data_IF_478937887498
#
_entry.id   IF_478937887498
#
_cell.length_a   1.000
_cell.length_b   1.000
_cell.length_c   1.000
_cell.angle_alpha   90.00
_cell.angle_beta   90.00
_cell.angle_gamma   90.00
#
_symmetry.space_group_name_H-M   'P 1'
#
loop_
_entity.id
_entity.type
_entity.pdbx_description
1 polymer ?
#
# COMPACT_ATOMS: atom_id res chain seq x y z
N UNK A 1 -50.51 -63.99 -13.46
CA UNK A 1 -49.35 -64.84 -12.99
C UNK A 1 -48.58 -64.35 -14.84
N UNK A 2 -47.70 -63.40 -14.97
CA UNK A 2 -46.87 -62.88 -15.90
C UNK A 2 -45.52 -62.11 -15.09
N UNK A 3 -44.78 -62.36 -14.87
CA UNK A 3 -42.99 -61.56 -14.86
C UNK A 3 -42.90 -61.23 -15.54
N UNK A 4 -42.26 -59.92 -15.90
CA UNK A 4 -40.90 -59.51 -16.47
C UNK A 4 -41.10 -58.12 -17.32
N UNK A 5 -40.16 -57.36 -16.72
CA UNK A 5 -38.71 -57.28 -16.78
C UNK A 5 -38.55 -55.81 -17.16
N UNK A 6 -39.01 -54.94 -17.24
CA UNK A 6 -38.45 -53.21 -17.73
C UNK A 6 -37.60 -52.53 -16.78
N UNK A 7 -36.75 -52.86 -16.20
CA UNK A 7 -35.59 -52.31 -15.37
C UNK A 7 -34.47 -53.01 -15.71
N UNK A 8 -33.57 -51.99 -16.18
CA UNK A 8 -32.52 -52.26 -16.63
C UNK A 8 -31.59 -51.87 -17.65
N UNK A 9 -32.00 -50.51 -18.38
CA UNK A 9 -31.71 -50.19 -19.63
C UNK A 9 -31.19 -48.64 -19.59
N UNK A 10 -31.04 -48.07 -18.24
CA UNK A 10 -31.70 -46.52 -17.97
C UNK A 10 -29.70 -45.70 -17.24
N UNK A 11 -29.08 -47.04 -16.92
CA UNK A 11 -27.48 -46.33 -16.16
C UNK A 11 -26.17 -46.80 -17.37
N UNK A 12 -25.91 -47.07 -19.07
CA UNK A 12 -25.28 -47.15 -19.56
C UNK A 12 -25.10 -45.69 -20.22
N UNK A 13 -26.36 -44.97 -20.55
CA UNK A 13 -25.51 -43.30 -21.05
C UNK A 13 -25.23 -42.55 -20.09
N UNK A 14 -25.06 -42.62 -18.88
CA UNK A 14 -24.88 -41.78 -17.31
C UNK A 14 -23.19 -42.07 -17.46
N UNK A 15 -22.88 -42.74 -17.87
CA UNK A 15 -21.03 -43.60 -17.58
C UNK A 15 -20.14 -42.67 -18.53
N UNK A 16 -20.48 -42.88 -19.63
CA UNK A 16 -19.95 -42.04 -21.20
C UNK A 16 -19.51 -40.86 -20.45
N UNK A 17 -19.96 -39.97 -20.11
CA UNK A 17 -19.99 -38.36 -19.32
C UNK A 17 -19.19 -38.02 -18.29
N UNK A 18 -18.98 -39.56 -17.34
CA UNK A 18 -17.90 -39.67 -16.57
C UNK A 18 -16.93 -39.66 -16.72
N UNK A 19 -16.13 -40.62 -17.68
CA UNK A 19 -14.62 -40.43 -18.04
C UNK A 19 -14.44 -39.53 -19.00
N UNK A 20 -15.11 -38.54 -19.74
CA UNK A 20 -15.09 -37.42 -20.26
C UNK A 20 -14.83 -36.42 -19.40
N UNK A 21 -15.15 -36.26 -18.32
CA UNK A 21 -15.56 -35.46 -17.53
C UNK A 21 -14.28 -35.45 -16.58
N UNK A 22 -13.63 -36.56 -16.05
CA UNK A 22 -12.54 -37.33 -15.52
C UNK A 22 -10.82 -36.48 -16.07
N UNK A 23 -11.32 -37.11 -17.99
CA UNK A 23 -10.15 -36.82 -18.71
C UNK A 23 -10.09 -35.10 -18.55
N UNK A 24 -11.21 -34.18 -18.66
CA UNK A 24 -11.34 -32.93 -19.04
C UNK A 24 -10.42 -32.60 -17.69
N UNK A 25 -10.96 -32.77 -16.59
CA UNK A 25 -9.97 -32.44 -14.94
C UNK A 25 -8.43 -32.56 -15.25
N UNK A 26 -8.71 -33.66 -15.70
CA UNK A 26 -6.95 -34.16 -15.62
C UNK A 26 -6.15 -33.27 -16.79
N UNK A 27 -6.76 -33.04 -17.72
CA UNK A 27 -6.25 -31.84 -18.78
C UNK A 27 -6.39 -30.67 -17.98
N UNK A 28 -7.51 -29.92 -17.72
CA UNK A 28 -7.02 -28.69 -16.90
C UNK A 28 -6.26 -28.57 -15.81
N UNK A 29 -5.90 -29.60 -15.16
CA UNK A 29 -4.65 -30.00 -13.98
C UNK A 29 -3.45 -29.82 -14.55
N UNK A 30 -3.39 -30.52 -16.25
CA UNK A 30 -2.10 -30.30 -16.55
C UNK A 30 -1.66 -29.06 -17.52
N UNK A 31 -3.06 -28.56 -17.91
CA UNK A 31 -2.54 -27.25 -18.51
C UNK A 31 -2.42 -26.03 -17.60
N UNK A 32 -2.76 -26.08 -15.83
CA UNK A 32 -2.53 -25.73 -14.96
C UNK A 32 -1.12 -25.66 -14.09
N UNK A 33 -0.55 -26.89 -14.25
CA UNK A 33 0.46 -27.08 -13.96
C UNK A 33 1.66 -26.55 -15.06
N UNK A 34 1.42 -26.86 -16.65
CA UNK A 34 2.13 -26.17 -17.47
C UNK A 34 2.62 -24.56 -17.05
N UNK A 35 1.36 -24.10 -17.22
CA UNK A 35 1.53 -22.96 -17.24
C UNK A 35 2.13 -22.36 -15.72
N UNK A 36 2.04 -23.03 -14.45
CA UNK A 36 2.46 -22.53 -13.47
C UNK A 36 4.08 -22.85 -13.51
N UNK A 37 4.52 -23.65 -14.38
CA UNK A 37 6.37 -24.16 -14.19
C UNK A 37 6.69 -22.88 -15.49
N UNK A 38 6.04 -22.26 -16.74
CA UNK A 38 6.54 -21.08 -17.33
C UNK A 38 6.37 -20.11 -16.55
N UNK A 39 5.08 -19.52 -15.55
CA UNK A 39 4.52 -18.10 -15.35
C UNK A 39 5.98 -17.72 -14.29
N UNK A 40 6.88 -17.83 -13.66
CA UNK A 40 8.18 -17.84 -13.60
C UNK A 40 8.99 -17.14 -14.83
N UNK A 41 8.88 -17.11 -16.09
CA UNK A 41 9.47 -16.77 -17.19
C UNK A 41 8.54 -16.22 -17.91
N UNK A 42 7.44 -16.00 -17.93
CA UNK A 42 6.44 -14.96 -18.10
C UNK A 42 6.64 -13.48 -17.79
N UNK A 43 6.82 -13.43 -15.93
CA UNK A 43 6.71 -12.23 -15.53
C UNK A 43 8.34 -11.62 -15.60
N UNK A 44 9.79 -12.66 -16.32
CA UNK A 44 10.98 -11.99 -16.25
C UNK A 44 10.69 -11.49 -17.79
N UNK A 45 10.28 -12.12 -18.90
CA UNK A 45 10.38 -11.91 -20.12
C UNK A 45 9.51 -10.21 -19.74
N UNK A 46 8.15 -10.36 -19.20
CA UNK A 46 7.07 -8.86 -19.56
C UNK A 46 8.39 -7.97 -18.22
N UNK A 47 9.05 -7.99 -17.84
CA UNK A 47 9.88 -6.95 -16.68
C UNK A 47 11.15 -6.69 -18.13
N UNK A 48 12.08 -7.85 -18.73
CA UNK A 48 12.85 -7.82 -19.47
C UNK A 48 12.11 -6.40 -20.89
N UNK A 49 11.07 -6.50 -21.45
CA UNK A 49 10.81 -6.05 -22.75
C UNK A 49 10.56 -4.87 -22.43
N UNK A 50 9.73 -4.45 -21.14
CA UNK A 50 9.04 -3.41 -20.98
C UNK A 50 9.93 -2.14 -19.54
N UNK A 51 10.87 -2.81 -18.93
CA UNK A 51 12.02 -2.02 -17.97
C UNK A 51 12.45 -0.64 -18.38
N UNK A 52 12.73 -0.24 -19.84
CA UNK A 52 12.99 0.69 -20.88
C UNK A 52 11.88 1.59 -21.26
N UNK A 53 10.77 1.18 -21.37
CA UNK A 53 9.71 1.63 -22.16
C UNK A 53 9.40 2.73 -21.17
N UNK A 54 9.45 3.50 -21.59
CA UNK A 54 9.04 5.38 -20.77
C UNK A 54 7.49 5.11 -20.05
N UNK A 55 6.02 4.37 -21.32
CA UNK A 55 5.61 4.10 -21.27
C UNK A 55 4.52 3.39 -20.05
N UNK A 56 5.67 2.52 -19.64
CA UNK A 56 5.18 1.31 -18.88
C UNK A 56 5.32 1.64 -17.66
N UNK A 57 4.82 0.86 -16.73
CA UNK A 57 4.23 1.04 -14.86
C UNK A 57 5.79 0.75 -14.55
N UNK A 58 6.79 0.01 -14.85
CA UNK A 58 8.26 0.31 -14.19
C UNK A 58 8.80 1.75 -14.13
N UNK A 59 8.41 2.81 -14.89
CA UNK A 59 8.96 3.65 -15.51
C UNK A 59 7.76 5.27 -15.03
N UNK A 60 7.14 4.29 -14.03
CA UNK A 60 5.68 5.74 -13.59
C UNK A 60 6.67 6.88 -12.59
N UNK A 61 6.64 8.26 -12.52
CA UNK A 61 7.10 8.94 -11.68
C UNK A 61 6.57 8.65 -10.43
N UNK A 62 7.92 8.54 -9.84
CA UNK A 62 7.53 8.36 -8.32
C UNK A 62 7.96 7.37 -7.98
N UNK A 63 7.34 6.13 -8.57
CA UNK A 63 7.26 4.93 -8.82
C UNK A 63 8.91 4.14 -8.64
N UNK A 64 9.10 3.05 -7.76
CA UNK A 64 10.52 1.89 -8.17
C UNK A 64 10.00 0.94 -7.82
N UNK A 65 10.18 -0.28 -8.42
CA UNK A 65 10.11 -1.43 -8.24
C UNK A 65 11.10 -2.06 -7.26
N UNK A 66 11.00 -2.91 -5.97
CA UNK A 66 11.78 -3.10 -5.45
C UNK A 66 12.12 -4.94 -5.46
N UNK A 67 10.62 -5.56 -5.84
CA UNK A 67 10.82 -6.73 -6.22
C UNK A 67 9.11 -6.98 -7.35
N UNK A 68 9.91 -7.65 -8.54
CA UNK A 68 8.95 -7.79 -9.54
C UNK A 68 8.66 -9.16 -9.79
N UNK A 69 8.16 -10.38 -9.19
CA UNK A 69 7.92 -11.97 -9.81
C UNK A 69 6.79 -12.44 -9.50
N UNK A 70 6.43 -13.36 -10.27
CA UNK A 70 5.59 -14.22 -10.34
C UNK A 70 4.59 -14.68 -8.88
N UNK A 71 5.37 -14.29 -7.99
CA UNK A 71 4.63 -15.02 -6.18
C UNK A 71 4.03 -13.74 -5.67
N UNK A 72 5.18 -12.74 -6.05
CA UNK A 72 5.26 -10.88 -5.21
C UNK A 72 5.64 -10.03 -6.13
N UNK A 73 4.91 -8.89 -5.94
CA UNK A 73 5.06 -7.85 -6.50
C UNK A 73 5.61 -6.67 -5.48
N UNK A 74 6.53 -5.97 -5.77
CA UNK A 74 6.63 -4.88 -4.37
C UNK A 74 7.53 -3.83 -5.03
N UNK A 75 6.75 -2.65 -4.62
CA UNK A 75 6.95 -1.43 -5.27
C UNK A 75 7.16 -0.11 -4.05
N UNK A 76 7.80 0.68 -4.27
CA UNK A 76 7.71 1.67 -3.36
C UNK A 76 7.11 3.22 -4.37
N UNK A 77 6.69 4.33 -3.47
CA UNK A 77 6.03 5.11 -4.39
C UNK A 77 6.49 6.66 -3.50
N UNK A 78 7.63 7.14 -4.00
CA UNK A 78 7.71 8.53 -3.41
C UNK A 78 7.14 9.79 -3.52
N UNK A 79 6.35 10.71 -2.87
CA UNK A 79 4.88 11.42 -3.32
C UNK A 79 6.21 12.74 -3.78
N UNK A 80 7.24 13.03 -3.05
CA UNK A 80 7.83 14.30 -3.40
C UNK A 80 8.42 14.09 -4.94
N UNK A 81 8.60 13.23 -5.51
CA UNK A 81 8.65 12.94 -6.98
C UNK A 81 7.64 13.74 -7.94
N UNK A 82 6.69 13.33 -7.54
CA UNK A 82 4.91 13.82 -8.00
C UNK A 82 4.89 15.07 -7.75
N UNK A 83 4.89 15.33 -6.32
CA UNK A 83 4.31 16.76 -5.78
C UNK A 83 5.49 17.54 -4.99
N UNK A 84 5.59 18.62 -5.23
CA UNK A 84 6.51 19.99 -4.59
C UNK A 84 6.39 19.81 -3.06
N UNK A 85 5.32 19.72 -2.52
CA UNK A 85 5.06 20.71 -1.16
C UNK A 85 4.87 19.43 -0.17
N UNK A 86 5.31 18.10 -0.21
CA UNK A 86 5.69 17.20 0.04
C UNK A 86 7.21 16.76 0.74
N UNK A 87 7.43 15.97 1.72
CA UNK A 87 8.67 15.62 2.42
C UNK A 87 8.89 14.71 1.69
N UNK A 88 10.79 14.63 1.53
CA UNK A 88 11.28 13.71 0.65
C UNK A 88 12.00 12.45 1.45
N UNK A 89 11.26 12.88 2.83
CA UNK A 89 11.32 11.17 3.44
C UNK A 89 10.09 10.75 4.04
N UNK A 90 8.91 10.86 3.12
CA UNK A 90 7.92 9.98 2.96
C UNK A 90 8.14 9.24 2.26
N UNK A 91 7.94 7.60 2.28
CA UNK A 91 7.68 6.71 1.08
C UNK A 91 6.94 5.98 1.80
N UNK A 92 5.75 4.99 0.53
CA UNK A 92 4.87 4.72 0.64
C UNK A 92 5.31 3.26 0.26
N UNK A 93 5.31 2.10 0.61
CA UNK A 93 5.55 0.68 0.09
C UNK A 93 4.32 0.25 0.00
N UNK A 94 3.80 -0.93 -1.30
CA UNK A 94 3.16 -1.83 -1.43
C UNK A 94 3.91 -2.70 -2.18
N UNK A 95 2.84 -3.81 -1.63
CA UNK A 95 3.08 -5.04 -1.45
C UNK A 95 1.82 -6.34 -2.11
N UNK A 96 2.25 -6.24 -3.45
CA UNK A 96 0.90 -7.92 -3.75
C UNK A 96 1.48 -9.08 -3.66
N UNK A 97 0.80 -9.75 -3.45
CA UNK A 97 0.48 -11.14 -3.15
C UNK A 97 -0.12 -11.83 -4.40
N UNK A 98 0.22 -12.95 -5.04
CA UNK A 98 -0.51 -13.88 -5.97
C UNK A 98 -1.07 -14.88 -4.78
N UNK A 99 -2.39 -15.09 -4.82
CA UNK A 99 -2.73 -15.99 -4.41
C UNK A 99 -4.46 -17.02 -5.03
N UNK A 100 -4.61 -18.14 -5.14
CA UNK A 100 -6.18 -18.57 -5.52
C UNK A 100 -5.98 -17.62 -7.15
N UNK A 101 -5.05 -17.77 -7.92
CA UNK A 101 -5.38 -16.87 -8.97
C UNK A 101 -5.12 -15.88 -9.38
N UNK A 102 -5.22 -15.07 -8.05
CA UNK A 102 -5.42 -13.97 -7.91
C UNK A 102 -4.33 -12.82 -7.50
N UNK A 103 -4.36 -11.47 -7.94
CA UNK A 103 -2.97 -10.70 -7.21
C UNK A 103 -4.23 -10.05 -6.27
N UNK A 104 -3.58 -10.21 -4.92
CA UNK A 104 -4.07 -9.44 -3.33
C UNK A 104 -3.04 -7.97 -3.02
N UNK A 105 -3.83 -7.06 -2.42
CA UNK A 105 -3.07 -6.61 -2.03
C UNK A 105 -2.78 -6.47 -0.39
N UNK A 106 -1.43 -6.74 -0.14
CA UNK A 106 -1.34 -6.66 1.11
C UNK A 106 -1.52 -5.18 2.32
N UNK A 107 -1.93 -5.63 3.71
CA UNK A 107 -1.99 -4.51 4.82
C UNK A 107 -0.59 -3.47 4.66
N UNK A 108 -0.35 -2.45 4.11
CA UNK A 108 0.76 -1.65 3.91
C UNK A 108 0.51 -0.03 4.45
N UNK A 109 1.91 0.16 5.00
CA UNK A 109 2.18 1.40 5.60
C UNK A 109 1.54 2.79 4.20
N UNK A 110 0.00 2.86 3.93
CA UNK A 110 -0.05 3.92 3.45
C UNK A 110 -1.50 4.53 3.80
N UNK A 111 -1.09 5.81 4.05
CA UNK A 111 -2.71 6.68 4.81
C UNK A 111 -3.65 6.20 5.08
N UNK A 112 -4.57 5.69 5.99
CA UNK A 112 -5.67 5.05 6.28
C UNK A 112 -6.61 4.76 4.98
N UNK A 113 -7.10 6.51 4.95
CA UNK A 113 -8.02 7.23 4.04
C UNK A 113 -8.02 6.61 2.20
N UNK A 114 -6.79 5.95 2.16
CA UNK A 114 -6.08 5.92 0.83
C UNK A 114 -6.14 4.66 0.68
N UNK A 115 -5.70 3.58 1.47
CA UNK A 115 -5.04 2.12 2.10
C UNK A 115 -6.51 1.46 1.85
N UNK A 116 -7.97 1.97 2.15
CA UNK A 116 -9.07 1.66 1.22
C UNK A 116 -9.47 2.26 -0.26
N UNK A 117 -9.09 2.55 -0.48
CA UNK A 117 -9.26 3.03 -1.70
C UNK A 117 -8.44 2.06 -2.93
N UNK A 118 -7.23 2.01 -2.46
CA UNK A 118 -6.36 0.95 -3.05
C UNK A 118 -6.84 -0.73 -2.73
N UNK A 119 -7.33 -0.96 -1.76
CA UNK A 119 -7.75 -2.27 -1.78
C UNK A 119 -9.30 -2.59 -2.24
N UNK A 120 -10.25 -1.47 -2.67
CA UNK A 120 -11.05 -1.34 -3.07
C UNK A 120 -11.21 -1.40 -4.40
N UNK A 121 -9.89 -1.17 -5.16
CA UNK A 121 -9.59 -1.56 -6.59
C UNK A 121 -9.55 -3.26 -6.60
N UNK A 122 -8.83 -3.56 -6.03
CA UNK A 122 -8.63 -5.06 -5.53
C UNK A 122 -10.30 -5.82 -5.36
N UNK A 123 -11.12 -5.53 -4.87
CA UNK A 123 -12.35 -6.26 -4.42
C UNK A 123 -13.40 -5.80 -4.79
N UNK A 124 -14.48 -6.10 -5.90
CA UNK A 124 -15.14 -5.73 -6.04
C UNK A 124 -16.38 -6.17 -4.72
N UNK A 125 -17.32 -5.43 -4.22
CA UNK A 125 -18.50 -5.79 -3.20
C UNK A 125 -19.39 -5.80 -4.24
N UNK A 126 -20.09 -7.11 -4.63
CA UNK A 126 -21.58 -7.35 -5.09
C UNK A 126 -22.74 -7.59 -3.72
N UNK A 127 -23.67 -7.06 -3.44
CA UNK A 127 -24.48 -7.61 -2.20
C UNK A 127 -24.46 -8.62 -1.32
N UNK A 128 -23.69 -9.90 -2.05
CA UNK A 128 -23.25 -11.14 -1.58
C UNK A 128 -22.13 -11.96 -1.75
N UNK A 129 -21.26 -11.03 -2.10
CA UNK A 129 -19.78 -12.09 -2.94
C UNK A 129 -18.83 -10.91 -3.32
N UNK A 130 -17.55 -11.18 -2.91
CA UNK A 130 -16.32 -10.23 -3.05
C UNK A 130 -15.91 -11.14 -3.64
N UNK A 131 -15.75 -10.56 -5.13
CA UNK A 131 -14.54 -11.25 -6.55
C UNK A 131 -13.37 -10.15 -6.03
N UNK A 132 -12.32 -11.28 -6.12
CA UNK A 132 -11.07 -10.48 -6.60
C UNK A 132 -11.07 -10.35 -8.35
N UNK A 133 -10.06 -8.58 -8.07
CA UNK A 133 -10.31 -8.55 -10.14
C UNK A 133 -9.39 -8.90 -10.66
N UNK A 134 -7.98 -8.65 -10.06
CA UNK A 134 -6.61 -9.06 -10.91
C UNK A 134 -6.07 -10.36 -11.29
N UNK A 135 -5.53 -10.64 -11.99
CA UNK A 135 -4.93 -11.94 -12.56
C UNK A 135 -3.78 -11.24 -12.72
N UNK A 136 -3.01 -12.31 -13.88
CA UNK A 136 -1.28 -12.04 -14.00
C UNK A 136 -1.58 -11.52 -15.33
N UNK A 137 -2.86 -11.59 -16.57
CA UNK A 137 -2.78 -10.71 -17.14
C UNK A 137 -3.14 -9.23 -17.45
N UNK A 138 -3.53 -8.58 -16.55
CA UNK A 138 -4.14 -7.59 -16.03
C UNK A 138 -3.70 -6.68 -15.09
N UNK A 139 -2.78 -7.41 -14.27
CA UNK A 139 -1.92 -6.83 -13.18
C UNK A 139 -1.69 -5.76 -12.97
N UNK A 140 -0.74 -5.23 -14.82
CA UNK A 140 -0.28 -3.71 -15.04
C UNK A 140 -1.38 -2.92 -14.61
N UNK A 141 -2.14 -3.04 -15.22
CA UNK A 141 -3.58 -1.94 -14.83
C UNK A 141 -3.54 -1.60 -13.53
N UNK A 142 -3.87 -3.05 -12.40
CA UNK A 142 -4.16 -2.44 -11.33
C UNK A 142 -2.94 -1.96 -10.79
N UNK A 143 -1.56 -1.86 -10.94
CA UNK A 143 -0.49 -1.34 -10.20
C UNK A 143 -0.76 0.34 -11.08
N UNK A 144 -1.12 0.43 -11.80
CA UNK A 144 -1.34 2.09 -12.56
C UNK A 144 -2.30 2.49 -11.93
N UNK A 145 -3.25 1.79 -11.36
CA UNK A 145 -4.37 2.01 -10.81
C UNK A 145 -4.81 2.57 -9.41
N UNK A 146 -3.54 2.05 -8.82
CA UNK A 146 -2.64 2.24 -7.62
C UNK A 146 -2.19 3.53 -7.72
N UNK A 147 -1.56 3.63 -9.01
CA UNK A 147 -0.17 4.91 -8.93
C UNK A 147 -0.97 6.19 -8.89
N UNK A 148 -2.29 5.56 -9.41
CA UNK A 148 -3.46 7.47 -9.94
C UNK A 148 -4.00 7.41 -8.58
N UNK A 149 -4.17 6.91 -7.71
CA UNK A 149 -4.69 6.84 -6.33
C UNK A 149 -3.33 7.81 -5.18
N UNK A 150 -2.56 7.17 -5.41
CA UNK A 150 -0.99 7.51 -4.68
C UNK A 150 -0.65 8.70 -5.20
N UNK A 151 -1.10 9.18 -6.39
CA UNK A 151 -0.78 10.48 -7.05
C UNK A 151 -1.69 11.63 -6.62
N UNK A 152 -3.12 11.27 -6.49
CA UNK A 152 -4.21 12.08 -6.05
C UNK A 152 -3.73 12.27 -4.71
N UNK A 153 -3.65 11.52 -4.27
CA UNK A 153 -2.89 11.69 -2.61
C UNK A 153 -1.77 12.84 -2.48
N UNK A 154 -1.17 13.04 -3.17
CA UNK A 154 -0.08 13.62 -3.44
C UNK A 154 -0.46 14.88 -3.61
N UNK A 155 -1.12 15.35 -4.75
CA UNK A 155 -1.59 16.43 -4.82
C UNK A 155 -2.24 17.09 -4.23
N UNK A 156 -3.08 16.51 -3.40
CA UNK A 156 -3.99 16.71 -2.43
C UNK A 156 -3.25 17.36 -1.28
N UNK A 157 -2.22 16.77 -0.74
CA UNK A 157 -1.45 16.78 0.46
C UNK A 157 -1.00 18.36 -0.15
N UNK A 158 -0.49 18.34 -1.36
CA UNK A 158 0.43 19.49 -1.92
C UNK A 158 -0.32 20.77 -1.55
N UNK A 159 -1.79 20.54 -2.39
CA UNK A 159 -2.73 21.54 -2.10
C UNK A 159 -2.74 22.26 -0.80
N UNK A 160 -3.22 21.11 0.20
CA UNK A 160 -3.08 21.54 1.50
C UNK A 160 -2.12 22.32 2.25
N UNK A 161 -0.61 21.75 1.98
CA UNK A 161 0.52 22.48 2.58
C UNK A 161 0.77 23.89 1.84
N UNK A 162 0.47 23.90 0.78
CA UNK A 162 0.97 25.37 -0.31
C UNK A 162 -0.19 26.30 0.59
N UNK A 163 -1.53 26.17 0.82
CA UNK A 163 -2.41 26.86 1.64
C UNK A 163 -1.88 27.13 3.17
N UNK A 164 -1.35 26.07 3.84
CA UNK A 164 -0.87 25.94 5.55
C UNK A 164 -0.16 27.02 5.17
N UNK A 165 1.11 26.72 4.40
CA UNK A 165 2.59 27.67 4.29
C UNK A 165 2.16 29.35 3.91
N UNK A 166 0.61 29.71 3.07
CA UNK A 166 0.65 30.89 2.94
C UNK A 166 -0.13 31.27 3.52
N UNK A 167 -0.88 30.46 4.86
CA UNK A 167 -1.56 31.24 6.23
C UNK A 167 -0.32 31.39 7.26
N UNK A 168 0.73 30.84 7.14
CA UNK A 168 1.80 30.91 8.19
C UNK A 168 2.64 32.07 7.68
N UNK A 169 2.83 32.35 6.69
CA UNK A 169 3.15 33.41 5.90
C UNK A 169 2.76 34.68 6.16
N UNK A 170 1.43 35.00 6.43
CA UNK A 170 0.34 36.01 6.81
C UNK A 170 0.45 35.85 8.16
N UNK A 171 1.31 35.21 8.87
CA UNK A 171 0.86 34.88 10.59
C UNK A 171 0.13 34.81 11.07
N UNK A 172 -0.84 34.00 10.55
CA UNK A 172 -1.65 33.26 10.92
C UNK A 172 -1.37 32.00 12.07
N UNK A 173 -2.12 31.81 13.30
CA UNK A 173 -1.40 30.70 14.25
C UNK A 173 -1.90 29.36 13.75
N UNK A 174 -0.84 28.84 13.09
CA UNK A 174 -0.75 27.26 12.67
C UNK A 174 0.30 26.24 12.99
N UNK A 175 -0.77 25.50 13.44
CA UNK A 175 0.38 24.12 14.33
C UNK A 175 1.62 23.89 12.95
N UNK A 176 2.68 24.23 13.02
CA UNK A 176 4.14 23.79 12.17
C UNK A 176 4.27 21.72 13.13
N UNK A 177 4.33 21.44 11.89
CA UNK A 177 4.60 19.78 12.32
C UNK A 177 6.35 19.38 11.53
N UNK A 178 6.73 18.52 12.08
CA UNK A 178 8.15 18.10 11.12
C UNK A 178 8.25 18.18 9.92
N UNK A 179 7.17 17.52 9.20
CA UNK A 179 7.30 17.77 7.65
C UNK A 179 7.28 19.40 7.70
N UNK A 180 6.59 19.97 7.85
CA UNK A 180 6.52 21.66 7.89
C UNK A 180 7.35 22.34 8.29
N UNK A 181 8.56 21.71 9.07
CA UNK A 181 9.64 22.12 9.70
C UNK A 181 10.72 21.99 8.33
N UNK A 182 10.55 20.71 7.88
CA UNK A 182 11.48 20.34 6.31
C UNK A 182 10.95 21.21 5.38
N UNK A 183 9.68 21.39 5.16
CA UNK A 183 9.15 22.15 3.93
C UNK A 183 8.94 23.61 3.84
N UNK A 184 9.29 24.09 5.29
CA UNK A 184 8.80 25.75 4.97
C UNK A 184 9.51 26.65 5.72
N UNK A 185 10.63 25.82 6.62
CA UNK A 185 11.53 27.06 7.65
C UNK A 185 12.91 26.58 6.70
N UNK A 186 13.53 27.38 7.19
CA UNK A 186 15.23 27.39 6.79
C UNK A 186 15.66 26.48 7.77
N UNK A 187 16.73 26.21 7.61
CA UNK A 187 17.72 25.26 8.63
C UNK A 187 18.05 26.26 9.82
N UNK A 188 17.94 27.59 9.58
CA UNK A 188 18.63 28.64 10.81
C UNK A 188 16.48 28.40 11.75
N UNK A 189 15.98 28.72 11.07
CA UNK A 189 14.61 28.68 11.99
C UNK A 189 14.21 27.69 12.58
N UNK A 190 14.73 26.43 12.01
CA UNK A 190 14.26 25.05 12.47
C UNK A 190 15.65 24.72 14.12
N UNK A 191 16.51 25.24 13.87
CA UNK A 191 17.51 25.37 15.66
C UNK A 191 16.74 26.05 16.18
N UNK A 192 16.38 27.60 15.80
CA UNK A 192 16.47 28.20 17.04
C UNK A 192 14.93 27.68 17.34
N UNK A 193 14.31 26.95 16.66
CA UNK A 193 12.45 25.78 16.80
C UNK A 193 13.22 24.95 17.95
N UNK A 194 14.16 24.30 17.54
CA UNK A 194 14.53 22.86 18.38
C UNK A 194 15.23 23.85 19.73
N UNK A 195 15.92 24.79 19.93
CA UNK A 195 16.86 25.19 21.21
C UNK A 195 15.35 25.61 21.91
N UNK A 196 14.28 26.09 21.52
CA UNK A 196 12.58 26.66 22.20
C UNK A 196 12.15 25.92 23.00
N UNK A 197 11.79 24.59 21.93
CA UNK A 197 11.54 23.27 22.40
C UNK A 197 11.87 22.69 23.69
N UNK A 198 13.78 22.59 23.42
CA UNK A 198 13.93 22.02 24.25
C UNK A 198 14.12 23.03 25.78
N UNK A 199 14.25 24.13 25.52
CA UNK A 199 14.38 25.08 26.66
C UNK A 199 12.86 24.47 27.56
N UNK A 200 11.28 24.89 26.47
CA UNK A 200 10.31 24.48 27.62
C UNK A 200 10.44 23.06 27.93
N UNK A 201 11.18 21.64 27.42
CA UNK A 201 11.35 20.43 28.33
C UNK A 201 12.01 20.44 29.29
N UNK A 202 12.96 21.36 28.99
CA UNK A 202 13.93 21.31 30.55
C UNK A 202 13.05 21.63 31.71
N UNK A 203 11.87 22.68 31.46
CA UNK A 203 11.19 23.23 32.45
C UNK A 203 9.83 22.14 32.64
N UNK A 204 9.88 20.89 31.85
CA UNK A 204 8.70 19.91 32.16
C UNK A 204 9.28 19.03 33.08
N UNK A 205 10.58 19.06 33.22
CA UNK A 205 11.21 17.90 33.91
C UNK A 205 10.90 18.57 35.03
N UNK A 206 11.23 17.57 36.38
CA UNK A 206 11.24 18.02 37.48
C UNK A 206 12.47 18.34 38.06
N UNK A 207 12.67 19.18 38.81
CA UNK A 207 13.85 19.62 39.23
C UNK A 207 14.98 18.01 39.97
N UNK A 208 16.37 17.99 39.36
CA UNK A 208 17.40 17.68 39.79
C UNK A 208 17.09 17.48 41.71
N UNK A 209 17.37 16.07 41.77
CA UNK A 209 17.51 15.49 43.15
C UNK A 209 17.75 16.48 44.28
N UNK A 210 19.08 17.12 43.19
CA UNK A 210 20.18 17.43 44.63
C UNK A 210 19.82 18.98 44.73
N UNK A 211 18.62 19.55 44.46
CA UNK A 211 17.94 20.49 44.34
C UNK A 211 16.70 21.08 45.63
N UNK A 212 16.44 19.84 46.38
CA UNK A 212 15.30 19.86 47.27
C UNK A 212 15.73 20.07 48.55
N UNK A 213 16.78 20.29 48.60
CA UNK A 213 17.41 21.12 50.14
C UNK A 213 17.00 22.81 50.62
N UNK A 214 15.69 22.68 50.38
CA UNK A 214 15.63 24.31 51.15
C UNK A 214 16.41 24.06 52.31
N UNK A 215 16.51 25.39 52.45
CA UNK A 215 16.67 25.91 54.23
C UNK A 215 15.86 25.81 54.17
N UNK A 216 15.62 25.48 55.42
CA UNK A 216 13.98 25.62 56.70
C UNK A 216 14.96 26.78 57.45
N UNK A 217 13.97 28.34 56.77
CA UNK A 217 13.82 29.60 57.03
C UNK A 217 13.70 28.84 59.00
N UNK A 218 14.84 28.56 60.20
CA UNK A 218 14.51 28.65 61.18
C UNK A 218 13.69 30.42 61.74
N UNK A 219 12.74 29.67 62.05
CA UNK A 219 11.77 31.25 62.62
C UNK A 219 12.74 31.33 64.58
N UNK A 220 12.99 32.49 64.11
CA UNK A 220 13.19 32.89 65.17
C UNK A 220 12.04 33.22 66.28
N UNK A 221 11.70 32.24 67.30
CA UNK A 221 10.91 32.40 68.54
C UNK A 221 11.64 33.52 69.19
N UNK A 222 10.88 34.74 69.29
CA UNK A 222 11.44 35.69 70.46
C UNK A 222 10.20 35.39 71.78
#
# INVERSE_FOLDING_TARGET
MSTGSDCFDLCLEELEDHDEYIANLQEDEEIKREYDIERPNKFQSYFDDYKNDLESIFNLPGMHFIRYTHKKIKFSFRPSLVAEMVSAKLIFIISLKYRMGYWMVKREYVPVNYMWKICKLFYTTTSFTSHFRFTDDNIPIGIEEIWKVLCNWALNEDSFRKEKRKRYRRGEDVYIDEDDEELFLSETEVQDLHKRRSKIWKRMLPPPSDTLQRPRRKRRIQ
#
